data_IF_295742524048
#
_entry.id   IF_295742524048
#
_cell.length_a   1.000
_cell.length_b   1.000
_cell.length_c   1.000
_cell.angle_alpha   90.00
_cell.angle_beta   90.00
_cell.angle_gamma   90.00
#
_symmetry.space_group_name_H-M   'P 1'
#
loop_
_entity.id
_entity.type
_entity.pdbx_description
1 polymer ?
#
# COMPACT_ATOMS: atom_id res chain seq x y z
N UNK A 1 20.30 10.66 -10.74
CA UNK A 1 19.58 10.26 -11.75
C UNK A 1 18.39 11.86 -11.82
N UNK A 2 18.02 11.26 -13.52
CA UNK A 2 16.78 13.00 -13.27
C UNK A 2 15.41 12.19 -13.19
N UNK A 3 14.56 13.49 -13.38
CA UNK A 3 13.59 13.62 -13.02
C UNK A 3 12.74 12.11 -14.12
N UNK A 4 13.16 12.30 -15.99
CA UNK A 4 12.67 11.56 -16.13
C UNK A 4 12.51 10.18 -16.18
N UNK A 5 14.05 9.20 -15.56
CA UNK A 5 14.47 8.18 -15.28
C UNK A 5 13.46 7.90 -13.50
N UNK A 6 12.51 8.67 -13.02
CA UNK A 6 12.00 8.85 -11.69
C UNK A 6 10.26 8.62 -11.87
N UNK A 7 10.03 9.05 -13.29
CA UNK A 7 8.40 9.21 -14.02
C UNK A 7 8.11 7.70 -14.00
N UNK A 8 6.53 7.42 -13.80
CA UNK A 8 6.03 6.80 -13.64
C UNK A 8 4.40 6.98 -14.02
N UNK A 9 3.45 6.69 -14.71
CA UNK A 9 2.15 6.85 -15.04
C UNK A 9 1.79 6.21 -13.90
N UNK A 10 0.62 7.26 -13.61
CA UNK A 10 -0.23 6.02 -12.67
C UNK A 10 -0.81 4.75 -12.77
N UNK A 11 -0.99 4.40 -13.62
CA UNK A 11 -1.93 3.60 -14.26
C UNK A 11 -0.87 2.18 -14.11
N UNK A 12 0.61 2.55 -13.97
CA UNK A 12 1.54 1.48 -13.94
C UNK A 12 1.89 0.91 -12.63
N UNK A 13 1.30 1.93 -11.59
CA UNK A 13 1.59 1.65 -10.24
C UNK A 13 0.66 0.13 -10.06
N UNK A 14 -0.89 0.19 -11.19
CA UNK A 14 -1.63 -0.88 -10.26
C UNK A 14 -0.76 -2.07 -10.79
N UNK A 15 -1.03 -3.17 -9.76
CA UNK A 15 -0.31 -4.67 -10.39
C UNK A 15 1.31 -4.56 -10.09
N UNK A 16 1.67 -3.64 -9.47
CA UNK A 16 3.37 -3.51 -8.82
C UNK A 16 3.16 -3.99 -7.50
N UNK A 17 4.07 -4.71 -7.20
CA UNK A 17 4.79 -5.88 -6.37
C UNK A 17 5.13 -5.13 -5.01
N UNK A 18 4.86 -5.24 -3.94
CA UNK A 18 5.30 -5.12 -2.74
C UNK A 18 5.90 -6.17 -2.22
N UNK A 19 6.66 -5.92 -1.76
CA UNK A 19 7.47 -6.84 -0.64
C UNK A 19 7.88 -6.13 0.78
N UNK A 20 8.17 -7.28 1.73
CA UNK A 20 8.50 -6.53 2.90
C UNK A 20 10.21 -6.15 3.18
N UNK A 21 10.80 -5.35 4.18
CA UNK A 21 12.29 -5.65 4.15
C UNK A 21 12.99 -6.72 4.09
N UNK A 22 12.33 -7.66 4.47
CA UNK A 22 13.36 -9.11 4.20
C UNK A 22 12.69 -9.94 2.58
N UNK A 23 11.97 -9.26 1.96
CA UNK A 23 12.02 -9.69 0.61
C UNK A 23 10.79 -10.60 0.62
N UNK A 24 10.35 -10.75 1.65
CA UNK A 24 8.85 -11.44 1.89
C UNK A 24 7.66 -10.58 0.58
N UNK A 25 7.39 -11.53 -0.15
CA UNK A 25 6.11 -10.85 -1.15
C UNK A 25 4.59 -10.35 -0.10
N UNK A 26 4.24 -9.37 -0.33
CA UNK A 26 3.39 -9.13 0.62
C UNK A 26 1.89 -8.73 -0.33
N UNK A 27 2.12 -8.26 -1.80
CA UNK A 27 0.74 -8.38 -2.54
C UNK A 27 1.25 -7.24 -3.19
N UNK A 28 0.17 -6.90 -4.07
CA UNK A 28 0.15 -5.82 -5.44
C UNK A 28 -0.74 -4.87 -4.87
N UNK A 29 -0.31 -3.53 -5.79
CA UNK A 29 -1.05 -2.28 -5.99
C UNK A 29 -2.43 -2.54 -6.46
N UNK A 30 -3.16 -2.50 -5.72
CA UNK A 30 -4.91 -2.34 -6.41
C UNK A 30 -5.74 -0.79 -6.65
N UNK A 31 -5.29 -0.11 -5.77
CA UNK A 31 -5.71 1.41 -5.46
C UNK A 31 -4.21 2.03 -5.30
N UNK A 32 -4.49 3.41 -5.56
CA UNK A 32 -3.68 4.46 -4.85
C UNK A 32 -4.18 5.49 -5.02
N UNK A 33 -4.86 5.77 -3.31
CA UNK A 33 -5.38 7.36 -3.22
C UNK A 33 -4.95 8.49 -3.09
N UNK A 34 -5.01 9.41 -3.78
CA UNK A 34 -4.16 10.95 -3.71
C UNK A 34 -4.93 11.57 -3.04
N UNK A 35 -4.40 12.56 -2.24
CA UNK A 35 -4.55 13.59 -1.65
C UNK A 35 -4.86 14.51 -2.80
N UNK A 36 -6.14 15.11 -3.02
CA UNK A 36 -6.44 15.68 -3.90
C UNK A 36 -5.69 17.56 -3.97
N UNK A 37 -5.79 17.83 -2.27
CA UNK A 37 -5.21 18.80 -2.71
C UNK A 37 -3.76 19.50 -3.02
N UNK A 38 -3.23 18.42 -2.08
CA UNK A 38 -1.43 17.86 -2.17
C UNK A 38 -1.19 17.98 -3.63
N UNK A 39 -1.75 16.86 -4.57
CA UNK A 39 -1.64 16.85 -5.50
C UNK A 39 -0.31 15.24 -5.13
N UNK A 40 -0.34 14.71 -3.89
CA UNK A 40 0.37 13.63 -3.97
C UNK A 40 -0.24 12.35 -3.44
N UNK A 41 0.51 10.94 -3.93
CA UNK A 41 -0.15 9.70 -3.09
C UNK A 41 0.17 9.57 -1.64
N UNK A 42 -1.33 9.41 -0.60
CA UNK A 42 -1.23 9.06 0.52
C UNK A 42 -1.45 7.64 0.88
N UNK A 43 -2.07 6.49 0.15
CA UNK A 43 -2.63 5.14 0.59
C UNK A 43 -2.34 4.36 -0.81
N UNK A 44 -2.29 3.38 -0.70
CA UNK A 44 -1.93 2.44 -1.64
C UNK A 44 -3.08 1.00 -0.67
N UNK A 45 -4.06 0.36 -1.63
CA UNK A 45 -4.63 -0.76 -1.34
C UNK A 45 -3.97 -1.76 -1.84
N UNK A 46 -3.29 -2.46 -0.92
CA UNK A 46 -3.11 -3.99 -1.64
C UNK A 46 -3.82 -5.10 -0.93
N UNK A 47 -3.80 -5.91 -2.73
CA UNK A 47 -4.24 -6.91 -2.72
C UNK A 47 -3.53 -8.36 -2.23
N UNK A 48 -3.66 -9.06 -0.74
CA UNK A 48 -2.80 -9.24 -0.12
C UNK A 48 -2.23 -10.94 -1.07
N UNK A 49 -0.65 -11.18 -0.97
CA UNK A 49 -0.65 -12.30 -1.94
C UNK A 49 -1.01 -13.70 -1.37
N UNK A 50 -0.82 -14.56 -1.79
CA UNK A 50 -1.22 -16.28 -1.42
C UNK A 50 -2.40 -16.14 -0.49
N UNK A 51 -1.93 -17.15 0.85
CA UNK A 51 -2.94 -17.30 2.15
C UNK A 51 -3.71 -16.08 2.03
N UNK A 52 -3.57 -14.77 2.29
CA UNK A 52 -3.56 -13.99 2.80
C UNK A 52 -4.77 -13.10 2.24
N UNK A 53 -4.85 -13.39 0.81
CA UNK A 53 -5.77 -13.08 -0.12
C UNK A 53 -7.22 -13.93 0.39
N UNK A 54 -7.16 -14.39 1.24
CA UNK A 54 -8.59 -15.39 1.56
C UNK A 54 -9.97 -13.73 1.74
N UNK A 55 -10.96 -14.46 1.26
CA UNK A 55 -12.19 -13.33 1.76
C UNK A 55 -12.16 -12.15 0.76
N UNK A 56 -11.07 -11.97 0.05
CA UNK A 56 -10.91 -11.13 -0.69
C UNK A 56 -10.65 -9.23 -0.32
N UNK A 57 -10.17 -9.28 1.04
CA UNK A 57 -10.19 -7.81 1.31
C UNK A 57 -9.06 -7.69 0.84
N UNK A 58 -8.41 -5.76 0.96
CA UNK A 58 -7.94 -5.12 0.92
C UNK A 58 -7.07 -4.33 1.94
N UNK A 59 -5.58 -4.32 2.22
CA UNK A 59 -5.56 -3.72 2.95
C UNK A 59 -4.23 -2.28 2.43
N UNK A 60 -5.19 -0.87 3.31
CA UNK A 60 -4.36 -0.01 2.73
C UNK A 60 -3.12 0.80 3.78
N UNK A 61 -2.12 0.23 2.93
CA UNK A 61 -0.91 1.26 3.65
C UNK A 61 -0.66 2.64 3.67
N UNK A 62 0.00 3.36 4.01
CA UNK A 62 0.64 4.56 3.99
C UNK A 62 1.93 4.59 2.91
N UNK A 63 1.38 5.78 1.93
CA UNK A 63 2.74 5.59 1.14
C UNK A 63 3.91 5.93 1.96
N UNK A 64 3.77 6.45 2.46
CA UNK A 64 5.43 7.37 3.42
C UNK A 64 6.52 5.60 3.94
N UNK A 65 5.43 4.24 4.07
CA UNK A 65 6.72 3.43 4.26
C UNK A 65 6.53 2.78 2.83
N UNK A 66 6.67 3.07 1.53
CA UNK A 66 7.02 2.41 0.48
C UNK A 66 8.49 3.40 -0.15
N UNK A 67 9.41 2.38 -0.56
CA UNK A 67 10.19 2.65 -0.76
C UNK A 67 10.57 2.12 -2.38
N UNK A 68 10.99 2.84 -3.52
CA UNK A 68 10.78 2.12 -4.74
C UNK A 68 12.39 1.41 -4.85
N UNK A 69 12.40 -0.06 -5.00
CA UNK A 69 13.54 -0.97 -5.29
C UNK A 69 13.49 -0.86 -7.09
N UNK A 70 14.34 -0.09 -7.42
CA UNK A 70 14.36 -0.15 -8.93
C UNK A 70 15.08 -1.13 -9.45
N UNK A 71 16.26 -2.27 -8.49
CA UNK A 71 16.80 -2.97 -8.85
C UNK A 71 15.84 -4.26 -9.48
N UNK A 72 14.98 -4.64 -8.41
CA UNK A 72 13.41 -5.59 -8.80
C UNK A 72 12.40 -4.96 -9.56
N UNK A 73 11.93 -3.62 -9.42
CA UNK A 73 11.00 -3.02 -9.71
C UNK A 73 10.00 -3.61 -9.41
N UNK A 74 9.79 -3.20 -8.02
CA UNK A 74 8.94 -3.79 -6.69
C UNK A 74 9.02 -2.12 -5.95
N UNK A 75 8.15 -2.16 -4.98
CA UNK A 75 7.98 -1.52 -4.08
C UNK A 75 8.54 -2.36 -2.52
N UNK A 76 9.52 -1.73 -1.59
CA UNK A 76 9.69 -2.15 -0.31
C UNK A 76 8.87 -1.16 0.91
N UNK A 77 7.77 -2.17 1.33
CA UNK A 77 7.33 -1.65 2.89
C UNK A 77 7.81 -1.61 4.04
N UNK A 78 8.16 -0.52 4.63
CA UNK A 78 8.52 -0.90 5.72
C UNK A 78 7.81 -1.29 7.19
N UNK A 79 7.27 -2.84 6.86
CA UNK A 79 6.87 -3.58 8.29
C UNK A 79 6.80 -4.59 7.24
N UNK A 80 6.93 -5.52 8.26
CA UNK A 80 7.09 -7.09 8.29
C UNK A 80 5.94 -7.75 8.07
N UNK A 81 6.14 -9.23 7.49
CA UNK A 81 4.71 -9.91 7.45
C UNK A 81 3.74 -9.82 8.43
N UNK A 82 4.64 -9.95 9.22
CA UNK A 82 3.63 -10.61 10.52
C UNK A 82 2.79 -8.60 10.96
N UNK A 83 3.49 -7.92 10.95
CA UNK A 83 2.76 -6.77 11.00
C UNK A 83 1.78 -6.67 9.87
N UNK A 84 1.87 -6.60 8.17
CA UNK A 84 1.24 -6.73 7.67
C UNK A 84 -0.21 -7.62 8.00
N UNK A 85 -0.29 -9.00 8.20
CA UNK A 85 -1.17 -9.95 8.83
C UNK A 85 -2.40 -8.83 9.67
N UNK A 86 -1.68 -8.08 10.28
CA UNK A 86 -2.60 -7.68 11.23
C UNK A 86 -3.38 -6.16 11.09
N UNK A 87 -2.86 -5.70 10.18
CA UNK A 87 -3.52 -4.27 9.63
C UNK A 87 -4.79 -4.37 8.97
N UNK A 88 -5.43 -3.59 9.56
CA UNK A 88 -7.05 -3.24 9.06
C UNK A 88 -7.04 -3.75 7.66
N UNK A 89 -8.33 -4.65 7.22
CA UNK A 89 -8.44 -4.84 5.91
C UNK A 89 -10.11 -4.61 5.89
N UNK A 90 -10.45 -3.94 4.33
CA UNK A 90 -11.53 -3.55 4.37
C UNK A 90 -12.03 -4.46 2.57
N UNK A 91 -13.59 -4.96 2.69
CA UNK A 91 -13.88 -4.82 0.91
C UNK A 91 -13.52 -3.93 -0.01
N UNK A 92 -13.42 -4.31 -0.90
CA UNK A 92 -13.05 -3.19 -1.88
C UNK A 92 -14.28 -2.58 -2.20
N UNK A 93 -15.72 -2.38 -2.04
CA UNK A 93 -16.39 -1.95 -1.78
C UNK A 93 -16.42 -0.54 -0.73
N UNK A 94 -15.87 -1.15 0.49
CA UNK A 94 -15.57 -0.23 1.50
C UNK A 94 -14.85 0.67 1.52
N UNK A 95 -13.52 1.12 0.24
CA UNK A 95 -12.87 1.42 0.21
C UNK A 95 -12.71 2.67 -0.82
N UNK A 96 -13.76 2.62 -1.56
CA UNK A 96 -14.54 3.92 -2.85
C UNK A 96 -15.45 4.14 -2.18
N UNK A 97 -16.03 3.87 -1.32
CA UNK A 97 -17.60 4.44 -1.29
C UNK A 97 -17.46 6.08 -1.07
N UNK A 98 -18.74 6.22 0.00
CA UNK A 98 -18.95 7.78 0.01
C UNK A 98 -18.16 8.92 0.83
N UNK A 99 -17.41 7.80 1.72
CA UNK A 99 -16.62 7.98 2.50
C UNK A 99 -14.93 7.71 2.88
N UNK A 100 -14.04 8.14 3.26
CA UNK A 100 -12.98 7.59 3.30
C UNK A 100 -12.23 7.71 5.01
N UNK A 101 -12.98 7.14 5.55
CA UNK A 101 -13.13 6.96 7.31
C UNK A 101 -12.05 6.13 7.52
N UNK A 102 -11.54 5.16 6.39
CA UNK A 102 -11.10 3.66 7.04
C UNK A 102 -9.36 4.52 7.05
N UNK A 103 -9.46 5.57 6.96
CA UNK A 103 -7.81 6.38 6.22
C UNK A 103 -7.33 6.51 8.33
N UNK A 104 -8.54 6.81 8.47
CA UNK A 104 -8.14 7.33 10.21
C UNK A 104 -7.81 5.92 11.20
N UNK A 105 -8.52 4.74 10.84
CA UNK A 105 -8.10 3.72 11.41
C UNK A 105 -6.86 2.94 11.14
N UNK A 106 -6.36 3.19 9.55
CA UNK A 106 -4.92 2.82 9.33
C UNK A 106 -3.68 3.91 9.93
N UNK A 107 -4.23 4.65 9.75
CA UNK A 107 -3.21 5.93 10.56
C UNK A 107 -2.92 5.48 11.81
N UNK A 108 -3.67 5.17 12.58
CA UNK A 108 -3.93 4.76 14.08
C UNK A 108 -2.84 3.59 14.17
N UNK A 109 -3.32 2.41 13.27
CA UNK A 109 -2.76 1.06 13.09
C UNK A 109 -1.01 1.62 13.56
N UNK A 110 -0.65 2.69 12.56
CA UNK A 110 1.00 2.66 11.96
C UNK A 110 1.39 3.77 12.83
N UNK A 111 0.85 3.95 13.16
CA UNK A 111 1.51 5.18 13.95
C UNK A 111 1.40 4.55 15.73
N UNK A 112 0.26 3.99 15.97
CA UNK A 112 1.07 3.31 17.36
C UNK A 112 1.67 1.58 17.28
N UNK A 113 2.15 1.59 16.22
CA UNK A 113 3.18 0.17 16.15
C UNK A 113 4.40 0.72 16.27
N UNK A 114 4.60 2.06 15.82
CA UNK A 114 6.07 2.52 16.21
C UNK A 114 6.39 3.02 17.54
N UNK A 115 6.06 2.35 18.54
CA UNK A 115 6.33 2.81 20.30
C UNK A 115 7.12 1.84 20.28
#
# INVERSE_FOLDING_TARGET
MSLDDRLMKSATLIGLKINDAGGHKLGAIREVFIDRDAGIARYVAVEPAGLFAAGGKYRPLPWRLLTWDDKDEVYVADLTKDRFKEAPAYDRDQLGSTTYAWAEQVEKFFDTGQV
#
